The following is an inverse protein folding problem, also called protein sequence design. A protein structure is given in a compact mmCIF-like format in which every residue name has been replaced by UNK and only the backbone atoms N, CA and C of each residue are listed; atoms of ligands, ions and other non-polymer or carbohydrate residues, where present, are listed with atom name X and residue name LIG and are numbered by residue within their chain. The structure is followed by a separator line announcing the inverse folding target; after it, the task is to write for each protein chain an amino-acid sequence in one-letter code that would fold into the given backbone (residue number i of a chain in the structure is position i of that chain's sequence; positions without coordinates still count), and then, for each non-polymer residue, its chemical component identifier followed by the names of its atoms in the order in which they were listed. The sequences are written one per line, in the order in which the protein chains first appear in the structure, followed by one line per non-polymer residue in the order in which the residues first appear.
data_IF_192266738419
#
_entry.id   IF_192266738419
#
_cell.length_a   1.000
_cell.length_b   1.000
_cell.length_c   1.000
_cell.angle_alpha   90.00
_cell.angle_beta   90.00
_cell.angle_gamma   90.00
#
_symmetry.space_group_name_H-M   'P 1'
#
loop_
_entity.id
_entity.type
_entity.pdbx_description
1 polymer ?
#
# COMPACT_ATOMS: atom_id res chain seq x y z
N UNK A 1 51.16 -33.82 54.50
CA UNK A 1 50.65 -34.79 53.04
C UNK A 1 49.25 -34.71 53.50
N UNK A 2 48.42 -33.85 52.90
CA UNK A 2 47.05 -33.54 53.00
C UNK A 2 46.75 -33.21 51.21
N UNK A 3 46.07 -33.97 50.59
CA UNK A 3 45.59 -34.38 49.39
C UNK A 3 43.89 -33.82 49.38
N UNK A 4 43.48 -32.32 49.01
CA UNK A 4 42.00 -32.11 48.33
C UNK A 4 41.87 -33.01 47.00
N UNK A 5 40.93 -33.55 46.56
CA UNK A 5 40.22 -34.31 45.36
C UNK A 5 39.80 -32.31 44.76
N UNK A 6 40.63 -32.12 43.79
CA UNK A 6 40.02 -30.89 43.03
C UNK A 6 38.72 -31.22 42.03
N UNK A 7 37.36 -31.32 42.58
CA UNK A 7 36.17 -31.42 41.50
C UNK A 7 36.02 -30.28 40.35
N UNK A 8 36.59 -31.36 39.03
CA UNK A 8 36.51 -30.58 37.77
C UNK A 8 34.95 -30.00 37.62
N UNK A 9 34.77 -29.05 37.66
CA UNK A 9 33.22 -28.74 37.10
C UNK A 9 33.19 -28.88 35.87
N UNK A 10 32.50 -29.36 34.95
CA UNK A 10 32.23 -29.72 33.38
C UNK A 10 31.19 -28.61 33.10
N UNK A 11 31.10 -27.24 32.57
CA UNK A 11 30.61 -26.41 32.15
C UNK A 11 29.88 -27.16 30.87
N UNK A 12 28.62 -27.89 30.97
CA UNK A 12 28.49 -27.83 29.55
C UNK A 12 27.67 -26.50 29.09
N UNK A 13 28.32 -25.75 27.90
CA UNK A 13 27.47 -25.21 26.91
C UNK A 13 26.13 -25.73 26.20
N UNK A 14 25.40 -25.78 26.53
CA UNK A 14 23.87 -25.97 25.35
C UNK A 14 24.55 -24.97 24.42
N UNK A 15 25.26 -25.29 23.41
CA UNK A 15 24.82 -24.23 22.47
C UNK A 15 23.11 -25.01 21.15
N UNK A 16 22.34 -24.04 22.06
CA UNK A 16 21.08 -24.60 21.40
C UNK A 16 21.30 -24.09 19.73
N UNK A 17 21.54 -24.70 18.99
CA UNK A 17 21.34 -24.84 17.62
C UNK A 17 19.89 -23.69 17.61
N UNK A 18 19.85 -22.90 17.77
CA UNK A 18 18.44 -22.11 17.03
C UNK A 18 18.75 -22.74 15.19
N UNK A 19 18.14 -23.56 14.66
CA UNK A 19 17.46 -23.83 13.53
C UNK A 19 17.09 -22.47 13.10
N UNK A 20 17.53 -21.97 11.95
CA UNK A 20 16.53 -20.74 11.53
C UNK A 20 15.62 -20.87 11.27
N UNK A 21 14.28 -20.52 11.87
CA UNK A 21 12.78 -20.90 11.67
C UNK A 21 13.07 -20.12 10.05
N UNK A 22 12.85 -21.09 8.69
CA UNK A 22 12.47 -20.65 7.86
C UNK A 22 10.99 -20.48 7.32
N UNK A 23 11.77 -18.77 7.37
CA UNK A 23 10.41 -17.41 7.40
C UNK A 23 10.30 -18.11 5.60
N UNK A 24 8.61 -17.89 5.33
CA UNK A 24 8.75 -17.83 3.84
C UNK A 24 9.41 -17.66 2.82
N UNK A 25 9.37 -18.62 2.36
CA UNK A 25 10.70 -19.25 1.48
C UNK A 25 10.11 -18.49 -0.01
N UNK A 26 10.03 -17.26 -0.52
CA UNK A 26 10.34 -16.51 -1.67
C UNK A 26 10.75 -18.29 -2.56
N UNK A 27 10.09 -18.93 -3.32
CA UNK A 27 10.66 -19.48 -4.41
C UNK A 27 12.44 -18.94 -5.21
N UNK A 28 13.20 -19.36 -5.31
CA UNK A 28 14.41 -19.33 -6.06
C UNK A 28 14.28 -18.71 -7.11
N UNK A 29 13.78 -17.15 -7.29
CA UNK A 29 12.70 -16.81 -8.85
C UNK A 29 13.68 -16.37 -9.72
N UNK A 30 13.38 -15.48 -11.21
CA UNK A 30 14.17 -15.77 -12.17
C UNK A 30 14.73 -14.03 -11.71
N UNK A 31 16.25 -14.06 -11.87
CA UNK A 31 16.30 -12.98 -11.31
C UNK A 31 15.77 -11.93 -12.13
N UNK A 32 15.95 -12.48 -13.63
CA UNK A 32 15.31 -11.22 -14.62
C UNK A 32 14.21 -10.99 -14.36
N UNK A 33 13.46 -11.52 -13.64
CA UNK A 33 12.10 -10.47 -13.42
C UNK A 33 12.28 -9.43 -12.38
N UNK A 34 12.64 -10.17 -11.45
CA UNK A 34 13.14 -8.64 -9.88
C UNK A 34 13.82 -7.66 -10.67
N UNK A 35 14.62 -7.61 -11.71
CA UNK A 35 15.34 -7.01 -12.41
C UNK A 35 14.63 -6.25 -13.39
N UNK A 36 13.94 -6.49 -13.93
CA UNK A 36 12.78 -6.12 -14.63
C UNK A 36 12.03 -5.31 -13.90
N UNK A 37 11.23 -5.81 -12.67
CA UNK A 37 10.80 -4.86 -11.79
C UNK A 37 10.96 -3.59 -11.19
N UNK A 38 12.53 -3.96 -10.73
CA UNK A 38 13.20 -2.64 -10.05
C UNK A 38 13.50 -1.67 -11.70
N UNK A 39 13.97 -2.01 -12.79
CA UNK A 39 14.15 -1.52 -13.43
C UNK A 39 13.09 -0.41 -14.15
N UNK A 40 11.46 -0.84 -13.80
CA UNK A 40 10.24 -0.59 -14.24
C UNK A 40 10.25 0.85 -13.00
N UNK A 41 10.24 0.25 -12.28
CA UNK A 41 10.24 1.29 -11.05
C UNK A 41 11.57 2.53 -11.04
N UNK A 42 12.12 2.34 -11.08
CA UNK A 42 13.56 3.39 -11.73
C UNK A 42 13.14 4.05 -12.78
N UNK A 43 13.03 3.30 -13.89
CA UNK A 43 12.36 4.46 -14.98
C UNK A 43 11.54 5.48 -14.95
N UNK A 44 10.49 4.93 -13.81
CA UNK A 44 9.28 6.48 -13.27
C UNK A 44 10.08 7.24 -12.10
N UNK A 45 11.20 6.51 -11.62
CA UNK A 45 11.92 7.95 -10.79
C UNK A 45 12.17 8.77 -11.81
N UNK A 46 12.57 8.62 -12.91
CA UNK A 46 13.31 9.63 -13.88
C UNK A 46 12.23 10.91 -14.27
N UNK A 47 11.00 10.62 -14.67
CA UNK A 47 10.12 10.81 -15.35
C UNK A 47 9.52 12.01 -14.51
N UNK A 48 9.67 13.41 -15.08
CA UNK A 48 9.18 14.66 -14.72
C UNK A 48 7.24 14.78 -14.52
N UNK A 49 7.20 14.26 -15.26
CA UNK A 49 5.40 14.25 -15.24
C UNK A 49 4.83 13.60 -14.09
N UNK A 50 5.66 12.48 -13.79
CA UNK A 50 5.03 11.90 -12.82
C UNK A 50 4.45 12.20 -11.45
N UNK A 51 3.48 11.63 -10.87
CA UNK A 51 3.47 12.91 -9.40
C UNK A 51 4.86 11.86 -8.63
N UNK A 52 5.39 12.57 -7.23
CA UNK A 52 5.99 11.37 -6.84
C UNK A 52 5.67 10.44 -5.55
N UNK A 53 6.20 9.82 -5.54
CA UNK A 53 5.56 8.11 -4.75
C UNK A 53 6.64 7.87 -3.77
N UNK A 54 6.38 8.21 -2.43
CA UNK A 54 7.56 7.83 -1.33
C UNK A 54 7.44 6.52 -1.06
N UNK A 55 6.55 5.24 -1.26
CA UNK A 55 6.51 4.04 -2.01
C UNK A 55 7.49 3.24 -2.96
N UNK A 56 7.76 3.81 -3.95
CA UNK A 56 8.54 3.69 -4.82
C UNK A 56 9.86 4.18 -4.59
N UNK A 57 10.21 5.17 -3.74
CA UNK A 57 11.59 5.20 -3.06
C UNK A 57 11.95 4.03 -2.00
N UNK A 58 10.87 3.61 -1.40
CA UNK A 58 11.09 2.30 0.16
C UNK A 58 11.25 0.93 -0.46
N UNK A 59 10.63 1.11 -2.17
CA UNK A 59 10.54 -0.14 -2.57
C UNK A 59 12.15 -0.46 -2.98
N UNK A 60 12.67 0.40 -3.75
CA UNK A 60 14.15 0.87 -3.95
C UNK A 60 14.67 0.36 -2.76
N UNK A 61 15.34 1.13 -1.58
CA UNK A 61 15.98 0.97 -0.48
C UNK A 61 15.50 -0.59 -0.13
N UNK A 62 14.17 -1.27 0.00
CA UNK A 62 13.88 -2.22 0.60
C UNK A 62 14.89 -3.65 -0.46
N UNK A 63 14.71 -3.13 -1.91
CA UNK A 63 15.41 -3.87 -2.93
C UNK A 63 16.67 -4.61 -2.49
N UNK A 64 17.72 -5.49 -2.64
CA UNK A 64 19.09 -5.98 -2.85
C UNK A 64 19.44 -5.05 -4.20
N UNK A 65 19.08 -4.30 -5.50
CA UNK A 65 19.48 -4.21 -6.48
C UNK A 65 19.56 -2.37 -6.37
N UNK A 66 20.57 -1.66 -6.27
CA UNK A 66 20.58 -0.10 -6.36
C UNK A 66 20.98 0.59 -7.32
N UNK A 67 20.42 1.70 -7.60
CA UNK A 67 21.27 2.99 -8.14
C UNK A 67 21.22 3.68 -7.52
N UNK A 68 22.35 3.85 -6.52
CA UNK A 68 22.03 4.85 -5.73
C UNK A 68 22.40 6.53 -6.02
N UNK A 69 22.64 7.05 -7.05
CA UNK A 69 22.48 8.24 -8.35
C UNK A 69 21.08 8.73 -7.83
N UNK A 70 20.33 7.75 -8.71
CA UNK A 70 19.20 8.07 -9.39
C UNK A 70 18.39 8.32 -7.94
N UNK A 71 18.34 6.60 -6.96
CA UNK A 71 18.14 6.94 -5.91
C UNK A 71 17.96 8.12 -4.91
N UNK A 72 19.08 8.64 -4.99
CA UNK A 72 19.39 9.79 -3.77
C UNK A 72 18.93 11.12 -5.00
N UNK A 73 18.94 10.99 -6.51
CA UNK A 73 17.67 12.44 -6.86
C UNK A 73 16.49 12.40 -6.68
N UNK A 74 16.01 10.81 -6.85
CA UNK A 74 14.51 11.18 -6.74
C UNK A 74 14.06 11.24 -4.96
N UNK A 75 15.18 10.85 -4.12
CA UNK A 75 14.83 11.08 -2.71
C UNK A 75 14.65 12.54 -2.54
N UNK A 76 15.67 13.16 -2.94
CA UNK A 76 16.04 14.87 -3.11
C UNK A 76 14.75 15.49 -3.77
N UNK A 77 13.79 15.30 -4.84
CA UNK A 77 12.78 15.68 -5.32
C UNK A 77 11.66 14.94 -4.12
N UNK A 78 11.05 14.70 -3.79
CA UNK A 78 10.78 13.86 -2.56
C UNK A 78 10.65 15.15 -1.16
N UNK A 79 12.38 15.30 -0.87
CA UNK A 79 12.60 16.06 0.40
C UNK A 79 12.30 17.34 -0.28
N UNK A 80 12.26 17.90 -1.09
CA UNK A 80 12.03 19.54 -1.20
C UNK A 80 10.22 19.23 -1.68
N UNK A 81 9.57 18.47 -2.32
CA UNK A 81 8.10 18.67 -2.61
C UNK A 81 7.26 18.46 -1.04
N UNK A 82 7.96 17.64 -0.13
CA UNK A 82 7.23 17.66 1.11
C UNK A 82 7.99 18.71 2.35
N UNK A 83 9.01 19.22 1.79
CA UNK A 83 9.29 20.33 2.40
C UNK A 83 8.67 22.04 2.27
N UNK A 84 8.65 21.81 0.79
CA UNK A 84 8.34 22.80 0.19
C UNK A 84 7.07 23.49 1.31
N UNK A 85 6.17 22.02 0.85
CA UNK A 85 4.36 22.30 1.35
C UNK A 85 4.56 22.70 2.59
N UNK A 86 5.20 22.67 3.84
CA UNK A 86 5.32 22.84 4.82
C UNK A 86 5.88 24.32 5.33
N UNK A 87 5.98 25.09 4.08
CA UNK A 87 6.24 26.69 3.83
C UNK A 87 5.35 27.39 3.74
N UNK A 88 4.31 26.34 2.93
CA UNK A 88 3.44 27.31 2.61
C UNK A 88 2.19 27.39 3.50
N UNK A 89 2.25 28.26 5.00
CA UNK A 89 0.93 28.54 4.94
C UNK A 89 -0.22 28.77 4.00
N UNK A 90 -1.12 27.78 3.82
CA UNK A 90 -2.17 28.15 2.99
C UNK A 90 -3.22 29.27 3.66
N UNK A 91 -3.93 30.35 2.97
CA UNK A 91 -5.06 30.87 3.77
C UNK A 91 -6.03 29.67 4.24
N UNK A 92 -6.55 30.31 5.69
CA UNK A 92 -7.93 29.55 6.14
C UNK A 92 -8.89 29.63 4.68
N UNK A 93 -8.99 28.79 4.59
CA UNK A 93 -10.38 28.71 3.18
C UNK A 93 -10.52 27.23 2.17
N UNK A 94 -9.04 26.74 2.06
CA UNK A 94 -8.96 25.34 1.32
C UNK A 94 -8.41 24.46 2.02
N UNK A 95 -9.19 23.61 2.91
CA UNK A 95 -9.36 22.47 3.22
C UNK A 95 -8.76 21.14 2.43
N UNK A 96 -7.31 21.51 1.88
CA UNK A 96 -6.78 20.18 1.47
C UNK A 96 -6.86 18.74 2.69
N UNK A 97 -7.20 17.95 2.00
CA UNK A 97 -7.36 16.85 2.91
C UNK A 97 -6.12 16.40 4.03
N UNK A 98 -7.04 16.01 5.17
CA UNK A 98 -6.04 15.38 5.85
C UNK A 98 -4.23 14.20 4.92
N UNK A 99 -2.91 14.65 4.86
CA UNK A 99 -1.95 14.30 4.00
C UNK A 99 -1.51 13.60 5.16
N UNK A 100 -2.34 12.83 6.23
CA UNK A 100 -1.65 11.43 6.98
C UNK A 100 -0.96 10.82 6.51
N UNK A 101 -1.70 9.65 5.45
CA UNK A 101 -0.82 9.06 4.77
C UNK A 101 0.19 9.17 4.22
N UNK A 102 0.09 10.36 3.52
CA UNK A 102 1.40 10.59 2.24
C UNK A 102 2.28 11.62 3.30
N UNK A 103 2.40 12.13 4.17
CA UNK A 103 3.25 12.27 5.12
C UNK A 103 4.04 11.23 5.90
N UNK A 104 3.30 9.92 6.91
CA UNK A 104 3.73 8.85 6.89
C UNK A 104 4.41 7.93 5.79
N UNK A 105 4.09 8.12 4.51
CA UNK A 105 4.76 7.56 3.81
C UNK A 105 6.15 8.07 3.61
N UNK A 106 6.09 9.34 3.76
CA UNK A 106 7.53 10.18 3.22
C UNK A 106 8.21 10.11 4.84
N UNK A 107 7.30 9.94 5.87
CA UNK A 107 8.75 9.63 6.72
C UNK A 107 9.31 8.04 7.02
N UNK A 108 8.43 7.36 6.76
CA UNK A 108 9.13 5.95 6.18
C UNK A 108 10.00 6.49 4.97
N UNK A 109 9.96 6.97 4.32
CA UNK A 109 10.91 7.15 2.74
C UNK A 109 12.09 7.57 3.75
N UNK A 110 12.36 8.45 4.38
CA UNK A 110 13.42 9.36 5.18
C UNK A 110 13.60 8.23 6.30
N UNK A 111 13.79 7.26 6.83
CA UNK A 111 13.76 6.14 7.77
C UNK A 111 14.60 5.26 6.30
N UNK A 112 14.18 4.72 5.49
CA UNK A 112 14.90 4.18 4.46
C UNK A 112 16.00 4.69 4.03
N UNK A 113 16.05 6.22 3.81
CA UNK A 113 17.19 7.12 3.51
C UNK A 113 18.08 7.37 4.48
N UNK A 114 17.96 6.77 5.71
CA UNK A 114 18.56 6.74 7.03
C UNK A 114 18.72 7.93 7.29
N UNK A 115 17.84 8.74 7.42
CA UNK A 115 18.19 10.79 7.57
C UNK A 115 18.06 10.62 8.99
N UNK A 116 19.14 11.79 9.89
CA UNK A 116 19.00 12.12 10.92
C UNK A 116 17.50 12.58 11.27
N UNK A 117 16.45 12.12 11.98
CA UNK A 117 15.36 12.52 12.58
C UNK A 117 15.44 13.58 14.03
N UNK A 118 16.62 13.73 14.14
CA UNK A 118 16.81 14.54 15.59
C UNK A 118 17.06 16.00 15.19
N UNK A 119 16.93 16.00 13.47
CA UNK A 119 17.06 17.76 13.44
C UNK A 119 15.47 18.52 13.63
N UNK A 120 15.60 19.73 13.74
CA UNK A 120 14.49 20.59 13.94
C UNK A 120 13.40 20.41 12.78
N UNK A 121 13.59 20.31 11.46
CA UNK A 121 12.99 20.23 10.53
C UNK A 121 12.25 18.86 10.49
N UNK A 122 12.69 17.86 10.57
CA UNK A 122 12.71 16.17 11.03
C UNK A 122 11.69 16.27 12.41
N UNK A 123 11.76 16.84 13.12
CA UNK A 123 10.65 16.92 14.51
C UNK A 123 10.06 17.80 14.23
N UNK A 124 9.33 18.45 13.45
CA UNK A 124 8.26 18.99 13.24
C UNK A 124 7.34 17.92 12.51
N UNK A 125 7.76 17.49 11.59
CA UNK A 125 7.07 16.36 10.59
C UNK A 125 6.61 15.01 11.80
N UNK A 126 7.49 14.91 12.68
CA UNK A 126 6.96 13.90 13.42
C UNK A 126 5.51 14.71 14.48
N UNK A 127 6.05 15.49 14.52
CA UNK A 127 5.06 16.60 15.88
C UNK A 127 3.75 16.70 14.89
N UNK A 128 3.64 16.95 13.59
CA UNK A 128 2.37 16.76 12.83
C UNK A 128 2.23 15.57 12.41
N UNK A 129 2.24 14.47 12.11
CA UNK A 129 2.28 13.44 11.95
C UNK A 129 0.77 13.06 13.55
N UNK A 130 2.04 13.23 14.74
CA UNK A 130 1.23 13.14 15.74
C UNK A 130 -0.44 14.03 16.04
N UNK A 131 -0.33 15.05 15.84
CA UNK A 131 -1.33 15.54 15.46
C UNK A 131 -2.35 15.60 15.04
N UNK A 132 -2.46 14.88 13.57
CA UNK A 132 -2.67 14.17 12.32
C UNK A 132 -3.37 13.43 13.12
N UNK A 133 -2.85 12.09 13.60
CA UNK A 133 -3.24 11.24 14.07
C UNK A 133 -3.83 10.99 15.49
N UNK A 134 -3.92 12.25 15.96
CA UNK A 134 -4.90 12.94 17.09
C UNK A 134 -6.38 13.66 16.98
N UNK A 135 -6.38 14.17 15.81
CA UNK A 135 -7.21 14.12 14.72
C UNK A 135 -8.47 13.22 14.48
N UNK A 136 -7.43 12.52 13.56
CA UNK A 136 -8.37 11.06 13.26
C UNK A 136 -9.19 10.45 14.62
N UNK A 137 -7.99 10.23 15.76
CA UNK A 137 -8.36 9.58 16.94
C UNK A 137 -9.87 10.57 17.44
N UNK A 138 -10.12 11.70 17.28
CA UNK A 138 -11.34 12.77 17.68
C UNK A 138 -12.07 12.18 16.94
N UNK A 139 -12.13 12.36 15.86
CA UNK A 139 -12.93 11.82 14.49
C UNK A 139 -14.11 10.09 14.79
N UNK A 140 -12.92 9.59 15.35
CA UNK A 140 -13.84 8.11 15.85
C UNK A 140 -14.44 8.26 17.14
N UNK A 141 -13.66 8.92 17.83
CA UNK A 141 -15.10 9.69 19.34
C UNK A 141 -14.54 8.13 20.26
N UNK A 142 -15.09 8.96 21.58
CA UNK A 142 -15.04 7.80 22.70
C UNK A 142 -15.61 6.72 22.50
N UNK A 143 -16.86 6.54 22.31
CA UNK A 143 -17.78 5.58 21.69
C UNK A 143 -17.12 4.76 20.48
N UNK A 144 -16.47 5.32 19.73
CA UNK A 144 -15.95 4.15 18.46
C UNK A 144 -17.05 4.18 17.36
N UNK A 145 -17.74 4.94 17.84
CA UNK A 145 -18.96 4.98 16.78
C UNK A 145 -18.75 5.86 15.16
N UNK A 146 -17.36 6.76 15.57
CA UNK A 146 -17.39 7.36 14.34
C UNK A 146 -16.26 6.90 13.54
N UNK A 147 -15.84 7.47 12.71
CA UNK A 147 -14.34 6.47 11.59
C UNK A 147 -13.51 7.91 11.65
N UNK A 148 -12.34 7.03 11.23
CA UNK A 148 -11.25 8.35 10.92
C UNK A 148 -11.49 9.09 10.03
N UNK A 149 -11.15 10.43 9.98
CA UNK A 149 -10.88 11.68 9.17
C UNK A 149 -10.49 11.04 7.47
N UNK A 150 -9.72 10.18 7.73
CA UNK A 150 -9.29 9.34 6.30
C UNK A 150 -9.83 7.57 6.08
N UNK A 151 -9.00 7.12 6.65
CA UNK A 151 -9.26 5.89 6.68
C UNK A 151 -8.66 5.04 7.52
N UNK A 152 -9.20 3.67 7.92
CA UNK A 152 -8.29 2.86 9.01
C UNK A 152 -6.58 2.23 8.20
N UNK A 153 -6.48 2.22 7.00
CA UNK A 153 -5.33 2.51 6.64
C UNK A 153 -4.07 3.54 6.75
N UNK A 154 -5.07 4.42 6.31
CA UNK A 154 -3.68 6.24 6.59
C UNK A 154 -3.18 5.77 8.29
N UNK A 155 -4.60 5.51 9.20
CA UNK A 155 -4.22 5.60 10.05
C UNK A 155 -3.33 4.65 10.45
N UNK A 156 -3.30 3.55 10.62
CA UNK A 156 -2.48 2.59 10.42
C UNK A 156 -1.07 2.52 10.01
N UNK A 157 -0.35 3.59 9.10
CA UNK A 157 0.30 3.70 8.50
C UNK A 157 0.92 5.14 8.89
N UNK A 158 0.32 5.68 9.75
CA UNK A 158 0.50 7.05 10.46
C UNK A 158 1.22 6.29 11.54
N UNK A 159 0.76 5.12 12.15
CA UNK A 159 1.12 4.43 13.36
C UNK A 159 2.53 3.58 13.21
N UNK A 160 2.40 3.11 11.83
CA UNK A 160 3.69 2.86 11.90
C UNK A 160 4.97 3.26 11.43
N UNK A 161 4.69 4.38 10.72
CA UNK A 161 5.60 5.64 10.30
C UNK A 161 6.17 6.07 11.87
N UNK A 162 5.54 6.15 12.72
CA UNK A 162 5.96 6.78 14.04
C UNK A 162 6.91 5.63 14.63
N UNK A 163 6.67 4.45 14.77
CA UNK A 163 6.82 3.77 15.52
C UNK A 163 8.04 2.93 14.88
N UNK A 164 8.66 2.63 13.39
CA UNK A 164 9.51 2.35 12.80
C UNK A 164 11.03 3.69 13.54
N UNK A 165 10.39 4.68 13.54
CA UNK A 165 10.93 5.63 13.71
C UNK A 165 11.41 5.64 15.39
N UNK A 166 11.16 4.88 15.96
CA UNK A 166 11.32 4.71 17.49
C UNK A 166 10.26 6.03 18.70
N UNK A 167 9.57 6.75 17.42
CA UNK A 167 8.86 7.49 19.11
C UNK A 167 7.69 7.00 18.94
N UNK A 168 7.41 7.79 20.72
CA UNK A 168 6.01 7.68 21.44
C UNK A 168 5.09 7.79 20.97
N UNK A 169 4.03 6.99 20.75
CA UNK A 169 2.66 7.36 20.34
C UNK A 169 1.64 7.61 21.39
N UNK A 170 0.89 8.07 21.73
CA UNK A 170 -0.11 8.28 22.44
C UNK A 170 -1.23 6.69 22.90
N UNK A 171 -1.33 6.30 23.87
CA UNK A 171 -1.55 5.04 23.80
C UNK A 171 -2.98 5.26 23.70
N UNK A 172 -4.12 6.15 23.49
CA UNK A 172 -5.43 5.84 23.13
C UNK A 172 -6.15 5.87 21.45
N UNK A 173 -4.45 6.88 21.00
CA UNK A 173 -4.31 6.64 19.58
C UNK A 173 -4.19 4.80 19.27
N UNK A 174 -3.12 4.31 19.69
CA UNK A 174 -3.23 2.95 19.69
C UNK A 174 -4.17 1.86 19.90
N UNK A 175 -5.01 2.15 20.72
CA UNK A 175 -6.24 1.59 21.54
C UNK A 175 -7.57 1.88 20.29
N UNK A 176 -7.90 2.96 19.69
CA UNK A 176 -8.50 3.13 18.57
C UNK A 176 -8.27 2.20 17.68
N UNK A 177 -7.31 1.64 17.13
CA UNK A 177 -6.53 0.88 16.41
C UNK A 177 -6.82 -0.78 16.61
N UNK A 178 -6.56 -0.68 17.88
CA UNK A 178 -6.84 -2.24 18.12
C UNK A 178 -8.25 -2.23 18.51
N UNK A 179 -8.85 -1.58 19.05
CA UNK A 179 -10.15 -2.05 19.00
C UNK A 179 -10.83 -1.94 17.65
N UNK A 180 -10.90 -1.10 16.73
CA UNK A 180 -11.00 -1.24 15.49
C UNK A 180 -10.46 -2.58 14.85
N UNK A 181 -10.02 -3.11 15.20
CA UNK A 181 -9.48 -4.64 14.64
C UNK A 181 -10.37 -5.32 15.55
N UNK A 182 -10.06 -5.39 16.87
CA UNK A 182 -11.06 -6.56 17.67
C UNK A 182 -12.40 -6.30 17.20
N UNK A 183 -12.92 -4.87 16.46
CA UNK A 183 -14.43 -5.23 16.19
C UNK A 183 -14.69 -5.19 14.82
N UNK A 184 -13.85 -5.87 14.12
CA UNK A 184 -13.79 -6.17 12.78
C UNK A 184 -14.35 -4.44 11.57
N UNK A 185 -13.89 -3.58 12.12
CA UNK A 185 -13.90 -2.17 11.63
C UNK A 185 -13.19 -1.37 10.29
N UNK A 186 -12.31 -3.31 9.95
CA UNK A 186 -11.53 -2.94 8.81
C UNK A 186 -11.91 -3.97 7.47
N UNK A 187 -13.29 -2.69 7.38
CA UNK A 187 -14.42 -3.27 6.15
C UNK A 187 -14.27 -1.87 4.95
N UNK A 188 -14.77 -2.16 4.14
CA UNK A 188 -15.43 -1.62 3.40
C UNK A 188 -17.22 -2.04 2.53
N UNK A 189 -18.22 -1.78 3.22
CA UNK A 189 -19.25 -1.92 3.36
C UNK A 189 -19.41 -3.43 4.51
N UNK A 190 -20.12 -4.34 3.61
CA UNK A 190 -19.63 -5.84 4.32
C UNK A 190 -18.05 -6.67 3.87
N UNK A 191 -17.10 -5.93 3.65
CA UNK A 191 -16.06 -7.12 2.88
C UNK A 191 -14.79 -6.36 3.97
N UNK A 192 -14.28 -7.51 4.23
CA UNK A 192 -13.15 -6.92 4.45
C UNK A 192 -11.94 -6.52 3.94
N UNK A 193 -11.44 -5.50 4.03
CA UNK A 193 -9.98 -4.83 3.98
C UNK A 193 -8.76 -5.40 3.74
N UNK A 194 -8.36 -5.87 2.97
CA UNK A 194 -7.11 -6.86 3.28
C UNK A 194 -5.89 -5.63 3.29
N UNK A 195 -5.89 -4.77 2.32
CA UNK A 195 -4.69 -3.93 2.66
C UNK A 195 -4.79 -3.01 4.00
N UNK A 196 -5.69 -3.17 4.74
CA UNK A 196 -5.87 -2.29 5.88
C UNK A 196 -5.48 -3.25 6.98
N UNK A 197 -6.03 -4.21 6.72
CA UNK A 197 -5.95 -5.10 7.60
C UNK A 197 -4.33 -5.65 7.39
N UNK A 198 -3.57 -5.69 6.52
CA UNK A 198 -1.73 -6.18 6.41
C UNK A 198 -1.37 -4.79 7.38
N UNK A 199 -1.63 -3.33 6.30
CA UNK A 199 -1.77 -2.01 7.11
C UNK A 199 -1.20 -1.86 8.71
N UNK A 200 -2.83 -2.73 9.73
CA UNK A 200 -2.92 -2.61 10.73
C UNK A 200 -1.84 -3.58 11.32
N UNK A 201 -1.54 -4.66 10.55
CA UNK A 201 -0.53 -5.90 11.38
C UNK A 201 0.77 -5.40 11.02
N UNK A 202 1.04 -4.60 10.20
CA UNK A 202 2.29 -4.18 9.99
C UNK A 202 3.03 -3.23 11.56
N UNK A 203 1.82 -2.30 11.39
CA UNK A 203 1.87 -1.33 12.71
C UNK A 203 1.94 -1.91 13.96
N UNK A 204 0.77 -3.12 14.20
CA UNK A 204 1.05 -3.60 15.35
C UNK A 204 2.26 -4.59 15.80
N UNK A 205 2.47 -5.20 14.66
CA UNK A 205 3.87 -5.97 15.15
C UNK A 205 5.18 -5.04 15.22
N UNK A 206 5.26 -3.55 14.90
CA UNK A 206 6.19 -2.99 14.96
C UNK A 206 6.12 -2.77 16.44
N UNK A 207 5.02 -2.00 17.00
CA UNK A 207 4.15 -1.70 18.42
C UNK A 207 4.71 -2.82 19.25
N UNK A 208 4.41 -4.13 19.13
CA UNK A 208 4.72 -5.12 20.17
C UNK A 208 6.20 -5.61 20.58
N UNK A 209 6.80 -5.10 19.40
CA UNK A 209 8.63 -4.86 19.38
C UNK A 209 9.07 -3.75 20.33
N UNK A 210 8.47 -3.00 20.47
CA UNK A 210 8.74 -1.66 21.19
C UNK A 210 8.61 -1.72 22.74
N UNK A 211 9.96 -1.12 23.75
CA UNK A 211 10.16 -1.31 24.82
C UNK A 211 8.80 -0.21 25.39
N UNK A 212 8.85 1.06 24.97
CA UNK A 212 7.75 2.16 25.07
C UNK A 212 6.68 1.96 25.87
N UNK A 213 5.86 1.05 25.68
CA UNK A 213 4.50 0.44 26.17
C UNK A 213 4.54 -0.59 26.86
N UNK A 214 3.34 -0.61 28.18
CA UNK A 214 3.24 -1.28 29.36
C UNK A 214 2.76 -2.79 28.76
N UNK A 215 2.68 -3.99 29.51
CA UNK A 215 2.20 -5.20 29.32
C UNK A 215 1.16 -5.73 28.66
N UNK A 216 0.22 -4.75 29.28
CA UNK A 216 -0.99 -4.71 28.92
C UNK A 216 -1.57 -3.87 27.93
N UNK A 217 -0.71 -3.42 27.12
CA UNK A 217 -0.57 -2.89 25.57
C UNK A 217 0.03 -3.92 24.73
N UNK A 218 1.00 -4.34 25.53
CA UNK A 218 1.94 -5.24 24.77
C UNK A 218 0.95 -6.70 24.17
N UNK A 219 0.28 -7.27 25.15
CA UNK A 219 -0.47 -8.11 25.58
C UNK A 219 -1.97 -7.85 24.40
N UNK A 220 -2.62 -6.63 24.48
CA UNK A 220 -3.49 -6.29 23.14
C UNK A 220 -2.64 -6.31 22.29
N UNK A 221 -1.93 -5.57 21.75
CA UNK A 221 -0.92 -6.18 20.34
C UNK A 221 -0.40 -7.09 19.76
N UNK A 222 -0.21 -8.20 20.58
CA UNK A 222 -0.36 -9.27 20.57
C UNK A 222 -1.25 -10.35 19.72
N UNK A 223 -2.64 -10.00 20.66
CA UNK A 223 -4.09 -10.67 20.10
C UNK A 223 -4.26 -9.95 18.93
N UNK A 224 -4.04 -8.64 18.28
CA UNK A 224 -4.33 -7.96 17.29
C UNK A 224 -3.68 -8.52 16.19
N UNK A 225 -2.49 -8.62 16.16
CA UNK A 225 -1.24 -9.37 15.62
C UNK A 225 -2.15 -10.63 14.86
N UNK A 226 -2.32 -11.20 15.79
CA UNK A 226 -2.90 -12.95 15.83
C UNK A 226 -4.08 -13.02 14.85
N UNK A 227 -5.22 -11.67 15.48
CA UNK A 227 -6.37 -11.47 14.48
C UNK A 227 -6.13 -11.35 13.35
N UNK A 228 -5.37 -10.06 12.91
CA UNK A 228 -4.78 -10.07 11.37
C UNK A 228 -4.00 -10.97 10.61
N UNK A 229 -3.33 -11.92 11.37
CA UNK A 229 -3.01 -12.85 10.41
C UNK A 229 -3.96 -13.58 10.43
N UNK A 230 -5.05 -14.53 10.99
CA UNK A 230 -5.97 -15.12 11.07
C UNK A 230 -7.30 -14.57 9.71
N UNK A 231 -6.85 -13.30 9.51
CA UNK A 231 -8.07 -12.72 8.80
C UNK A 231 -7.87 -12.91 7.54
N UNK A 232 -6.43 -12.47 7.35
CA UNK A 232 -5.16 -12.45 5.89
C UNK A 232 -5.47 -13.74 5.57
N UNK A 233 -4.92 -15.11 6.28
CA UNK A 233 -5.01 -16.16 5.95
C UNK A 233 -6.64 -16.50 5.51
N UNK A 234 -7.49 -16.32 6.02
CA UNK A 234 -8.76 -16.49 5.67
C UNK A 234 -9.60 -16.25 4.54
N UNK A 235 -8.69 -15.04 4.01
CA UNK A 235 -9.16 -13.93 2.90
C UNK A 235 -8.29 -14.73 1.65
N UNK A 236 -7.46 -15.92 1.69
CA UNK A 236 -6.60 -16.83 1.18
C UNK A 236 -7.89 -16.83 -0.52
N UNK A 237 -8.12 -16.28 -1.55
CA UNK A 237 -8.72 -17.10 -2.76
C UNK A 237 -8.49 -18.40 -3.11
N UNK A 238 -8.76 -19.25 -3.89
CA UNK A 238 -8.70 -20.14 -4.59
C UNK A 238 -7.67 -20.58 -5.19
N UNK A 239 -7.08 -19.43 -6.12
CA UNK A 239 -6.09 -18.81 -7.01
C UNK A 239 -5.03 -18.66 -6.12
N UNK A 240 -4.95 -18.60 -4.72
CA UNK A 240 -4.31 -18.65 -3.83
C UNK A 240 -3.61 -16.56 -3.51
N UNK A 241 -4.46 -16.01 -4.16
CA UNK A 241 -4.12 -14.29 -4.09
C UNK A 241 -4.84 -13.92 -2.00
N UNK A 242 -4.29 -13.22 -1.86
CA UNK A 242 -5.20 -12.39 -0.36
C UNK A 242 -6.17 -11.76 -0.88
N UNK A 243 -7.25 -11.82 -0.76
CA UNK A 243 -8.42 -10.80 -0.96
C UNK A 243 -8.73 -11.27 -2.47
N UNK A 244 -7.24 -10.37 -3.23
CA UNK A 244 -7.34 -10.02 -4.45
C UNK A 244 -5.48 -9.77 -4.93
N UNK A 245 -5.20 -9.68 -5.95
CA UNK A 245 -3.76 -9.94 -6.68
C UNK A 245 -3.36 -8.10 -6.01
N UNK A 246 -4.16 -7.61 -5.97
CA UNK A 246 -3.19 -5.84 -5.89
C UNK A 246 -3.33 -5.89 -3.69
N UNK A 247 -3.84 -6.65 -3.47
CA UNK A 247 -3.95 -6.27 -1.66
C UNK A 247 -2.89 -7.54 -1.23
N UNK A 248 -2.66 -8.74 -2.05
CA UNK A 248 -1.65 -9.62 -1.73
C UNK A 248 -0.15 -9.11 -1.36
N UNK A 249 0.09 -8.21 -2.09
CA UNK A 249 1.63 -7.72 -1.44
C UNK A 249 2.03 -7.31 -0.19
N UNK A 250 1.09 -6.06 0.12
CA UNK A 250 0.68 -5.78 1.96
C UNK A 250 0.83 -7.06 2.54
N UNK A 251 -0.53 -7.91 2.44
CA UNK A 251 -0.63 -9.53 3.30
C UNK A 251 1.17 -10.34 3.12
N UNK A 252 1.45 -10.56 2.42
CA UNK A 252 2.67 -11.16 2.05
C UNK A 252 3.72 -10.60 2.82
N UNK A 253 3.44 -9.15 2.94
CA UNK A 253 4.29 -8.77 4.08
C UNK A 253 4.46 -8.59 5.46
N UNK A 254 3.07 -9.00 5.81
CA UNK A 254 2.79 -9.22 7.36
C UNK A 254 2.75 -10.90 7.52
N UNK A 255 3.12 -11.63 6.35
CA UNK A 255 3.20 -12.91 6.77
C UNK A 255 5.04 -13.46 6.76
N UNK A 256 5.67 -12.20 5.99
CA UNK A 256 6.61 -12.42 6.09
C UNK A 256 7.58 -11.68 7.12
N UNK A 257 6.84 -10.53 7.57
CA UNK A 257 7.42 -10.19 8.75
C UNK A 257 7.03 -10.99 10.54
N UNK A 258 6.11 -11.45 10.34
CA UNK A 258 5.25 -12.60 11.74
C UNK A 258 6.08 -13.84 11.05
N UNK A 259 7.30 -13.91 10.76
CA UNK A 259 7.73 -15.44 10.33
C UNK A 259 6.80 -16.77 10.41
N UNK A 260 6.22 -16.70 9.43
CA UNK A 260 5.25 -17.93 8.74
C UNK A 260 6.06 -18.67 8.76
N UNK A 261 5.68 -20.16 8.59
CA UNK A 261 6.66 -20.76 8.63
C UNK A 261 6.21 -21.60 6.88
N UNK A 262 7.27 -22.14 6.17
CA UNK A 262 7.86 -22.74 4.69
C UNK A 262 6.49 -23.87 5.16
N UNK A 263 6.39 -24.24 6.14
CA UNK A 263 5.22 -25.55 5.75
C UNK A 263 3.87 -25.41 5.63
N UNK A 264 3.61 -24.01 5.71
CA UNK A 264 2.23 -23.39 5.39
C UNK A 264 2.13 -23.47 3.81
N UNK A 265 1.09 -24.18 3.23
CA UNK A 265 0.53 -24.07 2.21
C UNK A 265 0.32 -22.58 1.34
N UNK A 266 0.38 -21.79 2.30
CA UNK A 266 -0.40 -20.81 2.38
C UNK A 266 0.45 -19.75 1.34
N UNK A 267 1.24 -19.45 2.40
CA UNK A 267 2.66 -18.76 1.78
C UNK A 267 3.29 -18.75 0.37
N UNK A 268 3.27 -20.04 0.36
CA UNK A 268 3.96 -20.30 -0.95
C UNK A 268 2.81 -20.33 -2.20
N UNK A 269 1.33 -20.41 -2.19
CA UNK A 269 0.56 -20.33 -2.88
C UNK A 269 0.01 -18.57 -2.98
N UNK A 270 0.53 -17.67 -1.93
CA UNK A 270 0.58 -16.49 -2.35
C UNK A 270 1.25 -15.81 -3.21
N UNK A 271 2.08 -16.49 -2.64
CA UNK A 271 3.79 -15.82 -3.71
C UNK A 271 3.28 -16.51 -5.39
N UNK A 272 3.53 -17.99 -5.95
CA UNK A 272 2.97 -17.98 -6.63
C UNK A 272 2.25 -17.40 -7.41
N UNK A 273 1.17 -17.20 -6.35
CA UNK A 273 0.04 -16.38 -7.44
C UNK A 273 0.78 -15.19 -7.65
N UNK A 274 1.72 -14.39 -6.81
CA UNK A 274 1.81 -12.74 -7.47
C UNK A 274 3.16 -13.17 -8.62
N UNK A 275 3.46 -14.31 -8.71
CA UNK A 275 4.53 -14.49 -9.50
C UNK A 275 3.68 -14.89 -11.19
N UNK A 276 2.87 -15.38 -11.29
CA UNK A 276 2.01 -15.79 -12.44
C UNK A 276 1.23 -13.94 -13.17
N UNK A 277 1.28 -13.34 -11.96
CA UNK A 277 0.66 -12.37 -12.21
C UNK A 277 1.92 -10.96 -13.25
N UNK A 278 3.17 -11.26 -12.81
CA UNK A 278 3.83 -10.25 -13.08
C UNK A 278 4.99 -10.55 -14.46
N UNK A 279 4.19 -11.60 -14.97
CA UNK A 279 4.59 -12.26 -16.33
C UNK A 279 3.36 -11.96 -16.97
N UNK A 280 1.99 -11.13 -16.86
CA UNK A 280 1.46 -10.18 -17.82
C UNK A 280 0.63 -8.81 -17.09
N UNK A 281 0.71 -8.42 -15.99
CA UNK A 281 0.53 -7.03 -15.48
C UNK A 281 1.66 -5.89 -15.03
N UNK A 282 2.01 -5.21 -15.57
CA UNK A 282 3.27 -4.33 -15.05
C UNK A 282 2.80 -2.07 -15.15
N UNK A 283 1.86 -2.55 -15.27
CA UNK A 283 1.04 -1.10 -15.17
C UNK A 283 1.01 -0.24 -13.64
N UNK A 284 0.66 -1.42 -12.92
CA UNK A 284 0.37 -0.70 -11.06
C UNK A 284 1.57 -0.18 -10.85
N UNK A 285 2.08 0.77 -10.57
CA UNK A 285 3.43 1.13 -9.70
C UNK A 285 3.06 1.37 -8.29
N UNK A 286 2.11 1.61 -7.94
CA UNK A 286 1.89 1.09 -6.30
C UNK A 286 2.25 -0.45 -6.09
N UNK A 287 1.01 -1.24 -6.73
CA UNK A 287 1.71 -2.84 -6.54
C UNK A 287 2.96 -3.34 -6.63
N UNK A 288 3.68 -2.58 -7.52
CA UNK A 288 5.10 -3.18 -7.76
C UNK A 288 5.99 -2.34 -6.83
N UNK A 289 5.47 -1.43 -6.27
CA UNK A 289 6.40 -0.97 -4.76
C UNK A 289 5.89 -1.91 -3.84
N UNK A 290 4.87 -2.19 -3.23
CA UNK A 290 4.87 -3.08 -2.45
C UNK A 290 4.92 -4.66 -2.80
N UNK A 291 5.24 -5.18 -4.22
CA UNK A 291 5.60 -6.29 -3.79
C UNK A 291 7.26 -6.46 -4.08
N UNK A 292 7.75 -5.43 -4.07
CA UNK A 292 9.48 -5.59 -4.44
C UNK A 292 10.19 -5.76 -3.38
N UNK A 293 9.35 -5.23 -2.12
CA UNK A 293 10.31 -5.76 -1.22
C UNK A 293 9.79 -7.07 -0.45
N UNK A 294 8.48 -7.38 -1.11
CA UNK A 294 8.36 -8.87 -0.66
C UNK A 294 9.69 -10.20 -1.06
N UNK A 295 9.28 -9.78 -2.94
CA UNK A 295 10.95 -9.93 -3.54
C UNK A 295 11.87 -10.59 -2.84
N UNK A 296 12.44 -9.73 -2.11
CA UNK A 296 13.60 -9.52 -1.14
C UNK A 296 13.56 -10.07 0.29
N UNK A 297 12.08 -10.81 0.74
CA UNK A 297 11.93 -11.59 1.52
C UNK A 297 12.06 -10.38 2.75
N UNK A 298 11.92 -8.86 2.44
CA UNK A 298 11.18 -8.09 3.42
C UNK A 298 9.95 -7.31 3.42
N UNK A 299 10.13 -6.79 4.42
CA UNK A 299 8.68 -6.05 4.40
C UNK A 299 8.89 -4.43 5.24
N UNK A 300 7.68 -3.99 5.20
CA UNK A 300 7.96 -2.07 5.46
C UNK A 300 8.77 -2.52 7.05
N UNK A 301 8.42 -3.03 7.81
CA UNK A 301 9.14 -3.17 9.07
C UNK A 301 10.57 -3.25 9.01
N UNK A 302 11.59 -3.89 7.97
CA UNK A 302 12.83 -3.86 7.55
C UNK A 302 13.84 -2.52 7.90
N UNK A 303 13.06 -1.60 7.36
CA UNK A 303 13.58 -0.22 7.18
C UNK A 303 13.54 0.34 8.98
N UNK A 304 12.88 -0.18 10.07
CA UNK A 304 13.34 0.09 11.30
C UNK A 304 15.03 0.09 11.61
N UNK A 305 15.71 -1.26 11.39
CA UNK A 305 16.73 -1.50 11.57
C UNK A 305 17.60 -1.43 10.29
N UNK A 306 17.23 -0.75 9.18
CA UNK A 306 18.12 -0.86 8.21
C UNK A 306 19.05 -0.13 8.39
N UNK A 307 20.09 -0.35 7.96
CA UNK A 307 21.65 0.58 7.95
C UNK A 307 21.97 0.85 6.59
N UNK A 308 22.07 1.62 6.03
CA UNK A 308 22.54 2.67 4.57
C UNK A 308 24.02 2.65 4.46
N UNK A 309 24.94 1.88 5.45
CA UNK A 309 26.28 1.53 5.10
C UNK A 309 26.54 0.59 3.86
N UNK A 310 27.71 1.23 3.17
CA UNK A 310 28.63 -0.06 2.26
C UNK A 310 27.49 -0.80 1.12
N UNK A 311 26.03 0.09 0.89
CA UNK A 311 25.38 -0.42 -0.25
C UNK A 311 26.09 -0.26 -1.70
N UNK A 312 26.34 -0.93 -2.76
CA UNK A 312 26.64 -1.33 -3.77
C UNK A 312 25.75 -0.67 -5.16
N UNK A 313 26.78 0.01 -5.83
CA UNK A 313 25.67 0.21 -6.93
C UNK A 313 25.73 -1.19 -7.69
N UNK A 314 24.33 -2.04 -7.68
CA UNK A 314 24.68 -3.73 -8.37
C UNK A 314 23.56 -3.27 -9.55
N UNK A 315 22.40 -2.42 -9.63
CA UNK A 315 21.13 -2.31 -10.63
C UNK A 315 22.06 -2.65 -12.18
N UNK A 316 21.96 -3.80 -13.09
CA UNK A 316 22.21 -3.69 -13.93
C UNK A 316 21.40 -3.23 -14.85
N UNK A 317 22.29 -2.59 -16.14
CA UNK A 317 21.11 -1.71 -17.13
C UNK A 317 20.77 -2.42 -18.11
N UNK A 318 21.33 -4.22 -18.48
CA UNK A 318 20.94 -4.71 -19.81
C UNK A 318 20.45 -6.25 -19.10
N UNK A 319 19.57 -6.11 -17.83
CA UNK A 319 18.72 -7.48 -17.48
C UNK A 319 17.65 -7.05 -19.49
N UNK A 320 17.12 -8.54 -19.54
CA UNK A 320 16.60 -8.91 -20.29
C UNK A 320 15.10 -8.69 -20.41
N UNK A 321 14.23 -7.52 -20.04
CA UNK A 321 12.56 -8.36 -19.73
C UNK A 321 12.05 -8.83 -21.26
N UNK A 322 10.93 -9.54 -20.68
CA UNK A 322 10.21 -9.65 -21.66
C UNK A 322 9.77 -9.13 -21.98
N UNK A 323 9.50 -8.87 -23.31
CA UNK A 323 9.08 -7.68 -24.51
C UNK A 323 7.70 -8.28 -23.75
N UNK A 324 6.57 -7.18 -23.74
CA UNK A 324 4.99 -7.50 -23.05
C UNK A 324 4.76 -8.04 -25.10
N UNK A 325 4.40 -9.19 -25.32
CA UNK A 325 3.88 -9.61 -26.42
C UNK A 325 2.73 -8.79 -26.48
N UNK A 326 2.23 -7.68 -27.03
CA UNK A 326 1.52 -6.79 -27.46
C UNK A 326 1.36 -7.66 -28.51
N UNK A 327 0.71 -9.02 -28.94
CA UNK A 327 -0.05 -8.95 -30.37
C UNK A 327 -0.70 -7.75 -31.04
N UNK A 328 0.04 -7.46 -32.01
CA UNK A 328 -0.84 -6.23 -31.91
C UNK A 328 -2.85 -6.55 -32.80
N UNK A 329 -3.29 -6.24 -31.75
CA UNK A 329 -4.79 -6.08 -32.35
C UNK A 329 -5.22 -4.75 -32.41
N UNK A 330 -4.02 -3.91 -33.49
CA UNK A 330 -3.91 -2.39 -32.89
C UNK A 330 -5.08 -2.27 -33.94
N UNK A 331 -5.91 -1.98 -34.74
CA UNK A 331 -6.75 -2.06 -35.26
C UNK A 331 -8.82 -2.23 -35.02
N UNK A 332 -8.49 -2.84 -33.93
CA UNK A 332 -10.15 -3.24 -33.47
C UNK A 332 -10.70 -2.12 -32.63
N UNK A 333 -12.25 -1.79 -33.34
CA UNK A 333 -12.57 -0.50 -32.38
C UNK A 333 -13.57 -1.18 -31.41
N UNK A 334 -12.89 -1.10 -29.98
CA UNK A 334 -14.21 -2.16 -29.17
C UNK A 334 -15.15 -0.87 -29.08
N UNK A 335 -16.33 -0.97 -29.01
CA UNK A 335 -17.90 -0.71 -27.89
C UNK A 335 -18.09 -1.12 -26.92
N UNK A 336 -18.04 -0.02 -26.32
CA UNK A 336 -17.97 -0.41 -24.75
C UNK A 336 -18.98 0.67 -24.11
N UNK A 337 -20.14 -0.15 -23.45
CA UNK A 337 -21.41 0.67 -22.47
C UNK A 337 -21.36 1.11 -21.61
N UNK A 338 -20.97 2.35 -21.57
CA UNK A 338 -21.15 3.29 -20.47
C UNK A 338 -22.43 3.20 -19.80
N UNK A 339 -22.68 3.74 -18.43
CA UNK A 339 -23.90 3.91 -17.67
C UNK A 339 -23.42 4.47 -16.75
N UNK A 340 -23.99 5.93 -16.29
CA UNK A 340 -24.12 6.16 -15.22
C UNK A 340 -25.30 6.50 -14.32
N UNK A 341 -25.36 5.80 -13.00
CA UNK A 341 -26.53 5.68 -11.93
C UNK A 341 -27.03 6.56 -10.87
N UNK A 342 -27.79 7.58 -10.84
CA UNK A 342 -28.14 7.93 -9.88
C UNK A 342 -28.28 7.49 -8.38
N UNK A 343 -27.75 8.09 -7.41
CA UNK A 343 -27.24 7.33 -6.39
C UNK A 343 -29.13 7.05 -5.61
N UNK A 344 -30.13 8.37 -5.74
CA UNK A 344 -31.44 8.38 -5.00
C UNK A 344 -32.55 7.59 -5.58
N UNK A 345 -32.64 7.25 -7.20
CA UNK A 345 -33.64 7.05 -7.74
C UNK A 345 -33.64 5.33 -8.37
N UNK A 346 -32.07 5.50 -8.56
CA UNK A 346 -31.65 3.79 -10.18
C UNK A 346 -31.52 4.46 -11.43
N UNK A 347 -32.22 5.59 -11.64
CA UNK A 347 -32.72 6.85 -12.33
C UNK A 347 -31.07 6.42 -13.68
N UNK A 348 -31.24 6.27 -14.91
CA UNK A 348 -30.09 6.21 -15.65
C UNK A 348 -29.65 7.50 -15.99
N UNK A 349 -28.70 8.95 -15.62
CA UNK A 349 -27.89 9.61 -15.55
C UNK A 349 -27.61 9.61 -17.49
N UNK A 350 -26.76 8.57 -17.73
CA UNK A 350 -26.39 8.26 -18.86
C UNK A 350 -25.95 7.20 -18.62
N UNK A 351 -26.43 6.58 -19.79
CA UNK A 351 -26.22 5.60 -21.04
C UNK A 351 -26.19 5.40 -22.58
N UNK A 352 -24.43 5.01 -22.87
CA UNK A 352 -24.19 5.47 -24.45
C UNK A 352 -22.92 4.49 -24.56
N UNK A 353 -23.44 4.10 -25.86
CA UNK A 353 -21.91 3.35 -26.84
C UNK A 353 -21.02 4.11 -26.86
N UNK A 354 -19.96 4.23 -26.38
CA UNK A 354 -18.58 5.14 -26.37
C UNK A 354 -17.50 3.66 -27.57
N UNK A 355 -16.64 4.25 -28.69
CA UNK A 355 -15.89 3.58 -29.54
C UNK A 355 -15.03 4.35 -29.29
N UNK A 356 -14.15 3.01 -28.64
CA UNK A 356 -12.53 3.55 -28.52
C UNK A 356 -11.64 2.40 -29.18
N UNK A 357 -10.34 2.80 -29.16
CA UNK A 357 -9.26 1.46 -30.05
C UNK A 357 -8.92 0.31 -28.48
N UNK A 358 -8.96 -0.85 -29.55
CA UNK A 358 -8.72 -1.64 -28.63
C UNK A 358 -7.70 -1.66 -27.70
N UNK A 359 -7.85 -1.96 -25.72
CA UNK A 359 -6.56 -1.14 -24.98
C UNK A 359 -6.67 -0.46 -24.64
N UNK A 360 -7.59 0.54 -25.14
CA UNK A 360 -7.89 1.62 -24.37
C UNK A 360 -8.14 1.23 -22.96
N UNK A 361 -7.51 2.25 -21.70
CA UNK A 361 -8.25 1.88 -20.58
C UNK A 361 -9.83 2.72 -20.15
N UNK A 362 -9.99 3.02 -19.23
CA UNK A 362 -11.49 3.56 -18.64
C UNK A 362 -11.45 4.69 -18.77
N UNK A 363 -10.17 5.57 -18.25
CA UNK A 363 -10.23 6.44 -18.79
C UNK A 363 -10.29 7.44 -19.85
N UNK A 364 -9.58 6.55 -20.81
CA UNK A 364 -9.64 6.95 -21.88
C UNK A 364 -11.28 6.87 -22.67
N UNK A 365 -12.00 6.02 -22.24
CA UNK A 365 -13.28 5.78 -22.80
C UNK A 365 -14.12 7.00 -22.06
N UNK A 366 -13.80 7.18 -20.97
CA UNK A 366 -14.27 8.70 -19.76
C UNK A 366 -14.10 9.79 -20.67
N UNK A 367 -13.24 10.06 -20.93
CA UNK A 367 -12.68 11.40 -21.99
C UNK A 367 -12.83 11.39 -23.56
N UNK A 368 -13.51 10.05 -23.89
CA UNK A 368 -14.18 9.99 -24.98
C UNK A 368 -15.22 10.55 -25.22
N UNK A 369 -15.82 10.02 -24.14
CA UNK A 369 -17.33 10.28 -23.67
C UNK A 369 -17.63 11.71 -23.59
N UNK A 370 -16.76 12.41 -23.12
CA UNK A 370 -16.45 13.47 -22.94
C UNK A 370 -16.73 14.64 -23.90
N UNK A 371 -16.08 13.74 -24.97
CA UNK A 371 -15.37 14.71 -26.35
C UNK A 371 -16.83 14.63 -27.13
N UNK A 372 -17.59 13.54 -27.35
CA UNK A 372 -18.57 13.26 -27.92
C UNK A 372 -19.71 13.97 -27.47
N UNK A 373 -19.89 15.04 -28.20
CA UNK A 373 -20.95 16.21 -27.41
C UNK A 373 -22.48 16.16 -28.37
N UNK A 374 -23.15 14.86 -27.67
CA UNK A 374 -24.47 14.71 -28.12
C UNK A 374 -25.40 14.88 -26.51
N UNK A 375 -24.72 14.27 -26.00
CA UNK A 375 -24.74 14.85 -24.36
C UNK A 375 -23.54 15.23 -23.03
N UNK A 376 -23.56 16.00 -22.66
CA UNK A 376 -22.91 16.28 -21.69
C UNK A 376 -22.71 15.94 -20.98
N UNK A 377 -21.45 14.43 -21.14
CA UNK A 377 -20.98 13.82 -20.16
C UNK A 377 -19.50 14.57 -19.40
N UNK A 378 -19.68 14.86 -18.37
CA UNK A 378 -18.51 15.29 -17.49
C UNK A 378 -18.01 14.68 -16.07
N UNK A 379 -16.67 14.45 -16.16
CA UNK A 379 -16.10 13.62 -15.15
C UNK A 379 -14.47 14.84 -14.46
N UNK A 380 -14.53 14.07 -13.59
CA UNK A 380 -13.42 15.42 -12.64
C UNK A 380 -12.35 13.98 -12.09
N UNK A 381 -11.24 14.15 -11.77
CA UNK A 381 -10.20 13.00 -11.12
C UNK A 381 -9.13 14.05 -9.91
N UNK A 382 -9.10 13.75 -9.29
CA UNK A 382 -8.14 13.94 -8.51
C UNK A 382 -6.74 13.19 -8.55
N UNK A 383 -5.55 13.34 -8.53
CA UNK A 383 -4.43 12.72 -8.93
C UNK A 383 -4.01 11.89 -7.12
N UNK A 384 -3.64 11.08 -7.01
CA UNK A 384 -3.51 9.85 -5.98
C UNK A 384 -2.24 9.36 -6.33
N UNK A 385 -1.23 8.68 -4.81
CA UNK A 385 -0.37 7.51 -5.60
C UNK A 385 -0.47 6.46 -6.11
N UNK A 386 -1.67 6.45 -6.23
CA UNK A 386 -2.63 5.10 -6.87
C UNK A 386 -2.93 5.45 -8.53
N UNK A 387 -2.94 6.51 -8.39
CA UNK A 387 -3.50 7.17 -9.96
C UNK A 387 -4.71 7.91 -9.74
N UNK A 388 -4.95 8.28 -10.82
CA UNK A 388 -6.06 9.50 -10.66
C UNK A 388 -7.44 9.02 -10.16
N UNK A 389 -7.94 9.23 -9.20
CA UNK A 389 -8.88 8.63 -8.74
C UNK A 389 -10.08 10.07 -8.89
N UNK A 390 -11.78 8.81 -9.54
CA UNK A 390 -12.41 9.19 -9.86
C UNK A 390 -13.79 10.06 -9.05
N UNK A 391 -13.63 11.57 -9.09
CA UNK A 391 -14.17 12.35 -7.92
C UNK A 391 -15.80 12.88 -8.08
N UNK A 392 -15.47 13.23 -9.79
CA UNK A 392 -16.83 14.20 -9.79
C UNK A 392 -17.66 13.40 -10.90
N UNK A 393 -18.44 13.24 -11.28
CA UNK A 393 -19.51 12.28 -12.71
C UNK A 393 -20.92 13.16 -12.66
N UNK A 394 -21.13 13.61 -13.76
CA UNK A 394 -22.40 14.46 -14.29
C UNK A 394 -22.54 15.55 -13.42
N UNK A 395 -21.57 16.39 -13.00
CA UNK A 395 -21.47 17.06 -11.80
C UNK A 395 -21.96 17.00 -10.10
N UNK A 396 -21.93 15.44 -10.00
CA UNK A 396 -22.04 15.04 -8.76
C UNK A 396 -20.70 14.67 -8.40
N UNK A 397 -20.36 15.58 -7.04
CA UNK A 397 -19.03 14.82 -6.68
C UNK A 397 -19.42 14.13 -5.46
N UNK A 398 -18.31 13.11 -5.39
CA UNK A 398 -18.32 12.54 -3.60
C UNK A 398 -17.81 12.93 -3.01
N UNK A 399 -18.32 13.09 -1.83
CA UNK A 399 -17.84 13.62 -0.27
C UNK A 399 -17.71 12.75 0.40
N UNK A 400 -16.28 12.97 1.14
CA UNK A 400 -15.64 12.59 2.32
C UNK A 400 -16.53 12.54 3.57
N UNK A 401 -17.41 13.99 3.55
CA UNK A 401 -18.08 13.64 4.96
C UNK A 401 -19.14 12.76 4.79
N UNK A 402 -19.48 12.33 3.70
CA UNK A 402 -20.73 11.48 3.50
C UNK A 402 -20.20 10.45 3.27
N UNK A 403 -19.00 10.03 3.16
CA UNK A 403 -18.31 8.70 2.88
C UNK A 403 -19.08 8.63 1.71
N UNK A 404 -18.95 8.70 0.47
CA UNK A 404 -19.32 8.75 -0.76
C UNK A 404 -18.13 8.60 -1.85
N UNK A 405 -18.71 7.70 -2.84
CA UNK A 405 -17.58 7.81 -3.67
C UNK A 405 -18.22 6.85 -4.77
N UNK A 406 -16.95 7.03 -6.06
CA UNK A 406 -17.56 6.62 -7.27
C UNK A 406 -17.24 5.12 -7.55
N UNK A 407 -18.00 3.94 -7.41
CA UNK A 407 -17.73 2.76 -8.07
C UNK A 407 -17.97 2.44 -9.09
N UNK A 408 -16.44 1.75 -9.29
CA UNK A 408 -16.48 1.11 -10.35
C UNK A 408 -16.94 -0.22 -10.67
N UNK A 409 -18.10 -0.27 -11.47
CA UNK A 409 -18.72 -2.11 -11.53
C UNK A 409 -18.63 -2.19 -12.87
N UNK A 410 -18.32 -3.50 -13.49
CA UNK A 410 -18.56 -3.85 -14.47
C UNK A 410 -20.37 -4.85 -14.48
N UNK A 411 -21.21 -4.50 -15.42
CA UNK A 411 -22.36 -5.03 -15.06
C UNK A 411 -22.31 -7.30 -15.10
N UNK A 412 -23.44 -6.99 -14.44
CA UNK A 412 -24.05 -6.62 -13.37
C UNK A 412 -24.06 -5.46 -12.29
N UNK A 413 -23.13 -6.34 -11.31
CA UNK A 413 -23.13 -5.59 -10.36
C UNK A 413 -21.41 -6.00 -9.90
N UNK A 414 -20.83 -6.50 -10.52
CA UNK A 414 -18.97 -6.91 -10.14
C UNK A 414 -17.99 -5.76 -10.29
N UNK A 415 -17.75 -5.40 -8.48
CA UNK A 415 -16.88 -4.52 -8.80
C UNK A 415 -15.45 -4.49 -9.75
N UNK A 416 -14.91 -3.61 -10.08
CA UNK A 416 -14.03 -3.69 -10.48
C UNK A 416 -12.73 -3.48 -9.58
N UNK A 417 -11.49 -4.11 -10.18
CA UNK A 417 -10.26 -4.39 -8.90
C UNK A 417 -9.15 -2.95 -9.51
N UNK A 418 -9.87 -2.66 -10.36
CA UNK A 418 -8.35 -1.67 -10.90
C UNK A 418 -9.25 -0.13 -11.16
N UNK A 419 -8.28 0.88 -11.16
CA UNK A 419 -8.64 2.46 -11.21
C UNK A 419 -9.42 2.74 -12.94
N UNK A 420 -9.75 3.71 -13.33
CA UNK A 420 -9.92 4.13 -14.29
C UNK A 420 -9.01 3.93 -15.24
N UNK A 421 -7.37 4.62 -14.68
CA UNK A 421 -6.32 4.34 -15.58
C UNK A 421 -5.48 3.02 -15.82
N UNK A 422 -5.77 2.06 -15.28
CA UNK A 422 -5.54 0.81 -15.53
C UNK A 422 -6.70 -0.15 -15.86
N UNK A 423 -7.74 -0.21 -15.60
CA UNK A 423 -8.78 -0.84 -16.01
C UNK A 423 -8.88 -0.89 -17.86
N UNK A 424 -8.46 -2.08 -18.17
CA UNK A 424 -8.82 -2.13 -19.73
C UNK A 424 -10.31 -2.99 -20.12
N UNK A 425 -11.40 -2.13 -20.65
CA UNK A 425 -12.66 -2.50 -20.84
C UNK A 425 -12.69 -3.66 -22.21
N UNK A 426 -13.31 -4.86 -22.11
CA UNK A 426 -13.05 -5.69 -23.06
C UNK A 426 -14.05 -4.90 -24.09
N UNK A 427 -14.57 -5.79 -25.12
CA UNK A 427 -15.48 -5.03 -26.72
C UNK A 427 -16.90 -5.69 -25.71
N UNK A 428 -17.83 -5.11 -26.32
CA UNK A 428 -19.13 -4.86 -25.74
C UNK A 428 -19.49 -5.41 -24.25
N UNK A 429 -18.29 -4.61 -23.16
CA UNK A 429 -18.25 -4.71 -21.77
C UNK A 429 -19.27 -3.22 -21.53
N UNK A 430 -19.86 -3.70 -20.38
CA UNK A 430 -20.72 -2.64 -20.01
C UNK A 430 -20.11 -2.29 -18.77
N UNK A 431 -20.14 -1.01 -18.42
CA UNK A 431 -19.40 -0.17 -17.39
C UNK A 431 -20.20 0.81 -16.70
N UNK A 432 -20.57 0.53 -15.14
CA UNK A 432 -21.34 1.28 -14.55
C UNK A 432 -20.58 2.19 -13.76
N UNK A 433 -20.74 3.45 -13.79
CA UNK A 433 -20.17 4.31 -12.74
C UNK A 433 -21.51 4.56 -11.81
N UNK A 434 -21.18 4.20 -9.96
CA UNK A 434 -22.20 4.06 -9.21
C UNK A 434 -21.67 5.07 -8.02
N UNK A 435 -22.41 5.79 -7.66
CA UNK A 435 -22.39 7.14 -6.49
C UNK A 435 -22.85 5.48 -5.41
N UNK A 436 -21.94 5.35 -4.58
CA UNK A 436 -22.24 4.58 -3.32
C UNK A 436 -21.63 4.95 -1.95
N UNK A 437 -21.61 4.38 -0.67
CA UNK A 437 -21.61 5.53 0.25
C UNK A 437 -20.65 3.83 1.33
N UNK A 438 -19.36 4.18 1.78
CA UNK A 438 -18.70 3.37 2.52
C UNK A 438 -19.34 2.43 4.37
#
# INVERSE_FOLDING_TARGET
MNMEPRRLRIFFLFCALVLPVQLCEIPRMNSDLIGCLNRRLMSVTEDLSKELNPSVYMALRLSSDHNLKKEAQYFQRLKNAFQARDKSFLPAGQQVQPKTGHLALYLLALRAACQDMETREMKRLVTRLKHDLHKEKEQIGPEEKGHPITNYYQYSLGVLALCVHGKKIDTHVIQKLINAEMHNKFTHGTKLSVDTEAMAGLAFHCLKQSSLYTRSIVSALLRAVQSVKKKILQAQTPEGTFGNIFSSPLAMQVLVATGMSNKKSECSRGMNALLGTLEHNHDNLMMMSQLLPVLHGKSYLDIATMGCQAERDTLQQHVKCPESSVTALEHSIFTIQLYVQHPSSHEELYNHSIQVPSGSSLLDVLEKAQNQGSKLFTFETSSTLQGPMLTTVMGIEAKDAERSYWQLLKAPDTSLEKGVSDYRPQDRESIILKLSHQ
#
